data_IF_959541559958
#
_entry.id   IF_959541559958
#
_cell.length_a   1.000
_cell.length_b   1.000
_cell.length_c   1.000
_cell.angle_alpha   90.00
_cell.angle_beta   90.00
_cell.angle_gamma   90.00
#
_symmetry.space_group_name_H-M   'P 1'
#
loop_
_entity.id
_entity.type
_entity.pdbx_description
1 polymer ?
#
# COMPACT_ATOMS: atom_id res chain seq x y z
N UNK A 1 -28.22 13.24 -7.87
CA UNK A 1 -28.32 12.00 -8.08
C UNK A 1 -29.17 12.54 -8.65
N UNK A 2 -29.53 11.88 -10.17
CA UNK A 2 -30.62 11.67 -11.27
C UNK A 2 -31.58 10.85 -11.05
N UNK A 3 -32.72 11.73 -10.16
CA UNK A 3 -33.94 10.74 -10.35
C UNK A 3 -34.41 10.24 -11.54
N UNK A 4 -34.25 9.30 -11.99
CA UNK A 4 -35.18 8.41 -13.02
C UNK A 4 -33.73 7.21 -14.01
N UNK A 5 -32.90 7.03 -13.02
CA UNK A 5 -32.77 5.64 -14.06
C UNK A 5 -33.76 4.06 -13.49
N UNK A 6 -34.32 3.89 -14.81
CA UNK A 6 -35.79 2.80 -14.28
C UNK A 6 -34.71 1.08 -14.06
N UNK A 7 -35.14 0.78 -12.79
CA UNK A 7 -34.43 -0.44 -12.41
C UNK A 7 -34.59 -1.67 -13.42
N UNK A 8 -33.65 -2.28 -13.82
CA UNK A 8 -33.56 -2.75 -14.86
C UNK A 8 -34.17 -4.29 -14.42
N UNK A 9 -35.07 -5.23 -14.83
CA UNK A 9 -35.86 -6.77 -14.45
C UNK A 9 -34.50 -7.19 -13.74
N UNK A 10 -33.48 -7.26 -14.55
CA UNK A 10 -32.02 -8.19 -14.38
C UNK A 10 -31.32 -7.88 -13.02
N UNK A 11 -31.91 -6.71 -12.00
CA UNK A 11 -31.47 -6.36 -11.07
C UNK A 11 -32.15 -6.74 -9.70
N UNK A 12 -33.99 -6.77 -10.16
CA UNK A 12 -35.12 -7.55 -9.39
C UNK A 12 -34.27 -9.10 -9.31
N UNK A 13 -34.31 -9.81 -10.86
CA UNK A 13 -33.66 -11.24 -10.45
C UNK A 13 -32.52 -11.20 -9.60
N UNK A 14 -31.64 -10.65 -9.61
CA UNK A 14 -30.59 -10.95 -9.02
C UNK A 14 -30.23 -10.79 -7.71
N UNK A 15 -31.18 -9.31 -7.06
CA UNK A 15 -31.61 -9.42 -5.84
C UNK A 15 -32.53 -10.69 -5.05
N UNK A 16 -33.70 -11.22 -5.42
CA UNK A 16 -34.12 -11.85 -5.47
C UNK A 16 -33.30 -13.67 -5.25
N UNK A 17 -32.71 -13.56 -6.20
CA UNK A 17 -31.66 -15.01 -6.27
C UNK A 17 -31.15 -14.60 -4.51
N UNK A 18 -30.31 -13.51 -4.63
CA UNK A 18 -28.97 -13.63 -3.71
C UNK A 18 -29.83 -13.80 -2.62
N UNK A 19 -31.20 -13.03 -2.33
CA UNK A 19 -31.95 -13.03 -0.88
C UNK A 19 -32.67 -14.69 -0.86
N UNK A 20 -32.57 -15.45 -1.57
CA UNK A 20 -33.55 -16.77 -1.79
C UNK A 20 -34.67 -16.77 -1.63
N UNK A 21 -35.80 -15.61 -2.07
CA UNK A 21 -36.73 -15.14 -2.07
C UNK A 21 -37.41 -15.60 -3.35
N UNK A 22 -38.68 -16.73 -3.13
CA UNK A 22 -38.81 -17.65 -3.86
C UNK A 22 -40.51 -17.57 -3.94
N UNK A 23 -40.87 -16.94 -3.01
CA UNK A 23 -41.96 -16.76 -2.86
C UNK A 23 -42.94 -15.56 -3.51
N UNK A 24 -43.56 -15.48 -4.07
CA UNK A 24 -44.29 -14.66 -4.96
C UNK A 24 -44.83 -13.40 -4.30
N UNK A 25 -45.43 -13.20 -3.31
CA UNK A 25 -45.27 -12.10 -2.51
C UNK A 25 -44.23 -11.38 -2.06
N UNK A 26 -43.48 -11.93 -1.89
CA UNK A 26 -42.20 -11.14 -1.31
C UNK A 26 -41.43 -10.86 -2.66
N UNK A 27 -41.60 -11.74 -3.85
CA UNK A 27 -41.08 -10.80 -5.10
C UNK A 27 -41.64 -9.58 -5.49
N UNK A 28 -42.92 -9.64 -5.06
CA UNK A 28 -44.17 -8.55 -5.45
C UNK A 28 -43.69 -7.36 -4.43
N UNK A 29 -43.28 -7.60 -3.36
CA UNK A 29 -43.10 -6.45 -2.40
C UNK A 29 -41.17 -6.28 -2.63
N UNK A 30 -40.62 -7.09 -2.91
CA UNK A 30 -39.30 -6.25 -3.61
C UNK A 30 -38.52 -5.72 -4.63
N UNK A 31 -40.35 -6.10 -5.52
CA UNK A 31 -39.76 -5.63 -6.87
C UNK A 31 -41.06 -3.87 -6.66
N UNK A 32 -41.58 -3.83 -5.37
CA UNK A 32 -42.41 -2.44 -5.08
C UNK A 32 -41.24 -1.66 -4.68
N UNK A 33 -40.43 -2.36 -3.81
CA UNK A 33 -39.52 -1.18 -3.04
C UNK A 33 -38.22 -0.73 -3.95
N UNK A 34 -37.86 -1.70 -5.12
CA UNK A 34 -36.81 -1.21 -6.57
C UNK A 34 -37.41 -0.34 -6.98
N UNK A 35 -38.53 0.11 -7.05
CA UNK A 35 -39.38 1.55 -8.11
C UNK A 35 -39.97 0.55 -9.13
N UNK A 36 -40.20 -0.72 -9.16
CA UNK A 36 -41.06 -1.44 -10.12
C UNK A 36 -42.68 -1.37 -9.87
N UNK A 37 -43.38 -0.53 -10.79
CA UNK A 37 -44.78 -0.98 -10.93
C UNK A 37 -45.28 -2.18 -11.61
N UNK A 38 -46.07 -3.24 -10.19
CA UNK A 38 -46.18 -4.65 -11.38
C UNK A 38 -47.88 -4.23 -11.65
N UNK A 39 -48.04 -4.90 -12.66
CA UNK A 39 -49.79 -4.79 -12.72
C UNK A 39 -50.17 -5.32 -11.54
N UNK A 40 -51.69 -4.85 -11.13
CA UNK A 40 -52.37 -5.19 -10.05
C UNK A 40 -53.07 -6.60 -10.46
N UNK A 41 -52.54 -7.32 -9.64
CA UNK A 41 -53.23 -8.92 -10.24
C UNK A 41 -54.58 -8.50 -10.18
N UNK A 42 -55.34 -8.73 -11.23
CA UNK A 42 -57.04 -8.35 -11.31
C UNK A 42 -57.34 -9.44 -9.77
N UNK A 43 -58.39 -8.77 -8.58
CA UNK A 43 -59.03 -9.65 -8.05
C UNK A 43 -59.88 -11.02 -8.72
N UNK A 44 -59.70 -11.60 -8.36
CA UNK A 44 -60.05 -13.12 -8.51
C UNK A 44 -61.90 -13.20 -7.94
N UNK A 45 -62.07 -12.15 -7.37
CA UNK A 45 -63.37 -12.02 -6.31
C UNK A 45 -64.33 -10.40 -6.59
N UNK A 46 -63.94 -9.85 -8.33
CA UNK A 46 -65.05 -8.90 -8.36
C UNK A 46 -66.22 -10.05 -9.23
N UNK A 47 -67.50 -10.30 -8.60
CA UNK A 47 -68.90 -10.92 -9.18
C UNK A 47 -69.06 -9.24 -10.14
N UNK A 48 -69.93 -10.00 -11.13
CA UNK A 48 -70.49 -8.71 -12.30
C UNK A 48 -71.65 -7.94 -12.04
N UNK A 49 -71.37 -6.65 -11.11
CA UNK A 49 -73.36 -6.33 -11.32
C UNK A 49 -73.00 -5.36 -12.49
N UNK A 50 -74.58 -4.70 -12.34
CA UNK A 50 -75.10 -4.88 -13.65
C UNK A 50 -75.11 -3.44 -14.53
N UNK A 51 -75.00 -3.11 -15.57
CA UNK A 51 -75.21 -1.78 -16.64
C UNK A 51 -76.94 -1.25 -16.07
N UNK A 52 -75.91 0.45 -16.01
CA UNK A 52 -77.07 1.70 -16.13
C UNK A 52 -75.67 2.84 -16.33
N UNK A 53 -75.62 3.66 -17.27
CA UNK A 53 -76.38 4.49 -18.18
C UNK A 53 -76.39 5.93 -17.33
N UNK A 54 -75.60 7.04 -18.65
CA UNK A 54 -76.11 8.17 -18.83
C UNK A 54 -76.20 8.86 -17.74
N UNK A 55 -75.01 10.36 -17.71
CA UNK A 55 -75.61 11.70 -18.35
C UNK A 55 -74.53 12.27 -17.71
N UNK A 56 -73.55 13.41 -18.68
CA UNK A 56 -72.95 14.56 -17.79
C UNK A 56 -73.50 15.55 -17.43
N UNK A 57 -73.11 17.08 -17.28
CA UNK A 57 -72.28 17.52 -16.14
C UNK A 57 -72.46 18.66 -16.23
N UNK A 58 -72.06 19.64 -14.86
CA UNK A 58 -71.45 20.45 -14.84
C UNK A 58 -70.61 21.50 -13.75
N UNK A 59 -70.03 22.35 -13.85
CA UNK A 59 -70.15 23.52 -12.63
C UNK A 59 -68.54 23.69 -12.02
N UNK A 60 -67.83 24.88 -12.54
CA UNK A 60 -67.88 26.03 -11.45
C UNK A 60 -66.85 26.12 -10.23
N UNK A 61 -65.71 27.01 -10.63
CA UNK A 61 -65.38 27.89 -9.75
C UNK A 61 -65.24 27.41 -7.82
N UNK A 62 -63.64 27.72 -7.79
CA UNK A 62 -63.78 29.26 -6.90
C UNK A 62 -62.25 28.97 -6.49
N UNK A 63 -61.34 30.30 -6.95
CA UNK A 63 -59.89 30.99 -6.32
C UNK A 63 -60.50 31.85 -4.65
N UNK A 64 -59.91 31.67 -3.63
CA UNK A 64 -59.20 32.92 -3.09
C UNK A 64 -57.82 32.22 -3.11
N UNK A 65 -56.73 33.35 -3.61
CA UNK A 65 -56.32 34.74 -2.50
C UNK A 65 -55.99 34.84 -0.83
N UNK A 66 -54.50 35.55 -1.13
CA UNK A 66 -54.45 36.17 0.08
C UNK A 66 -53.37 35.23 1.14
N UNK A 67 -52.28 35.77 1.12
CA UNK A 67 -51.65 36.78 2.30
C UNK A 67 -50.13 37.09 2.24
N UNK A 68 -49.67 37.98 2.19
CA UNK A 68 -48.59 38.86 2.11
C UNK A 68 -47.48 38.84 3.62
N UNK A 69 -46.75 38.79 3.94
CA UNK A 69 -46.10 39.19 4.92
C UNK A 69 -44.45 39.53 4.85
N UNK A 70 -43.89 40.80 4.91
CA UNK A 70 -42.22 41.33 4.79
C UNK A 70 -41.65 41.04 5.96
N UNK A 71 -40.15 40.87 5.93
CA UNK A 71 -39.05 40.91 6.64
C UNK A 71 -37.86 41.34 6.24
N UNK A 72 -36.89 42.39 5.70
CA UNK A 72 -36.68 43.03 6.61
C UNK A 72 -35.05 42.18 7.11
N UNK A 73 -33.83 42.02 6.91
CA UNK A 73 -33.44 42.89 6.27
C UNK A 73 -31.67 42.56 6.88
N UNK A 74 -31.18 43.26 5.86
CA UNK A 74 -28.71 43.34 6.41
C UNK A 74 -27.94 42.45 5.82
N UNK A 75 -27.15 43.32 5.47
CA UNK A 75 -25.57 43.37 5.98
C UNK A 75 -25.04 42.29 4.75
N UNK A 76 -24.71 42.68 3.69
CA UNK A 76 -23.09 43.52 3.34
C UNK A 76 -22.35 41.86 3.50
N UNK A 77 -21.66 42.09 2.28
CA UNK A 77 -20.04 41.58 1.93
C UNK A 77 -19.60 41.96 1.02
N UNK A 78 -18.79 42.85 0.74
CA UNK A 78 -17.93 42.91 -0.68
C UNK A 78 -17.34 42.15 -1.35
N UNK A 79 -17.43 41.42 -2.41
CA UNK A 79 -15.96 40.87 -3.16
C UNK A 79 -16.13 41.42 -4.66
N UNK A 80 -15.21 41.87 -4.52
CA UNK A 80 -14.62 42.76 -6.45
C UNK A 80 -14.02 41.58 -6.46
N UNK A 81 -14.47 41.17 -7.95
CA UNK A 81 -13.60 40.16 -9.19
C UNK A 81 -13.49 40.57 -10.35
N UNK A 82 -11.95 41.41 -10.44
CA UNK A 82 -12.01 42.00 -11.95
C UNK A 82 -11.67 41.29 -12.95
N UNK A 83 -12.15 41.42 -14.15
CA UNK A 83 -12.80 41.37 -15.18
C UNK A 83 -10.42 41.07 -15.79
N UNK A 84 -10.56 40.80 -16.40
CA UNK A 84 -8.77 40.32 -17.21
C UNK A 84 -9.19 39.00 -17.86
N UNK A 85 -8.26 38.30 -19.53
CA UNK A 85 -9.12 38.39 -20.68
C UNK A 85 -8.49 37.32 -21.42
N UNK A 86 -9.90 36.66 -21.61
CA UNK A 86 -9.84 35.89 -23.15
C UNK A 86 -8.03 35.75 -23.59
N UNK A 87 -7.73 34.26 -23.93
CA UNK A 87 -6.59 33.81 -24.59
C UNK A 87 -7.32 32.74 -26.09
N UNK A 88 -7.23 32.45 -26.98
CA UNK A 88 -7.89 31.62 -27.57
C UNK A 88 -7.08 30.68 -28.16
N UNK A 89 -8.06 29.26 -28.45
CA UNK A 89 -6.93 28.04 -29.24
C UNK A 89 -6.22 27.94 -30.33
N UNK A 90 -4.73 28.08 -30.24
CA UNK A 90 -4.07 27.47 -31.24
C UNK A 90 -4.60 26.21 -31.67
N UNK A 91 -5.25 26.17 -32.85
CA UNK A 91 -5.35 25.06 -33.91
C UNK A 91 -4.23 24.67 -34.92
N UNK A 92 -3.75 23.74 -35.04
CA UNK A 92 -2.86 23.19 -36.33
C UNK A 92 -2.37 22.08 -35.85
N UNK A 93 -2.36 20.86 -36.50
CA UNK A 93 -1.68 19.92 -37.09
C UNK A 93 -1.71 18.54 -36.75
N UNK A 94 -2.54 18.56 -37.52
CA UNK A 94 -2.42 16.63 -38.04
C UNK A 94 -1.68 16.74 -39.08
N UNK A 95 -0.51 15.54 -39.50
CA UNK A 95 -0.50 14.78 -40.99
C UNK A 95 -0.42 12.78 -40.32
N UNK A 96 -0.90 12.23 -41.33
CA UNK A 96 -0.74 10.65 -41.00
C UNK A 96 0.15 10.03 -41.11
N UNK A 97 -0.15 8.91 -40.60
CA UNK A 97 0.64 7.44 -41.13
C UNK A 97 -0.31 6.07 -40.91
N UNK A 98 -0.80 5.64 -41.71
CA UNK A 98 -1.30 4.21 -41.76
C UNK A 98 -0.23 3.19 -41.37
N UNK A 99 -0.30 2.42 -40.86
CA UNK A 99 0.94 0.86 -40.69
C UNK A 99 -0.30 -0.04 -40.51
N UNK A 100 -0.68 -0.94 -41.18
CA UNK A 100 -1.22 -2.42 -41.44
C UNK A 100 -1.01 -3.00 -40.19
N UNK A 101 -1.93 -3.45 -39.54
CA UNK A 101 -1.54 -4.92 -38.78
C UNK A 101 -1.56 -5.98 -39.43
N UNK A 102 -0.07 -7.05 -39.68
CA UNK A 102 -0.60 -8.40 -39.47
C UNK A 102 -1.37 -9.01 -38.29
N UNK A 103 -2.00 -10.16 -39.42
CA UNK A 103 -3.19 -10.87 -38.51
C UNK A 103 -2.43 -11.77 -37.76
N UNK A 104 -2.83 -12.24 -36.43
CA UNK A 104 -2.81 -12.85 -35.30
C UNK A 104 -3.77 -14.23 -35.35
N UNK A 105 -3.23 -15.39 -36.18
CA UNK A 105 -4.02 -16.56 -36.07
C UNK A 105 -4.49 -16.82 -34.74
N UNK A 106 -5.56 -17.57 -34.41
CA UNK A 106 -6.38 -17.93 -33.60
C UNK A 106 -6.10 -19.58 -33.41
N UNK A 107 -5.34 -20.01 -32.11
CA UNK A 107 -5.25 -20.75 -32.14
C UNK A 107 -5.73 -21.50 -30.57
N UNK A 108 -6.44 -22.10 -30.41
CA UNK A 108 -7.39 -22.56 -29.08
C UNK A 108 -6.36 -23.44 -28.45
N UNK A 109 -5.76 -23.19 -27.10
CA UNK A 109 -5.56 -24.18 -26.44
C UNK A 109 -6.25 -25.18 -26.19
N UNK A 110 -6.00 -26.00 -26.27
CA UNK A 110 -6.55 -28.30 -25.97
C UNK A 110 -6.90 -27.95 -24.03
N UNK A 111 -7.60 -28.99 -24.24
CA UNK A 111 -8.27 -28.52 -22.49
C UNK A 111 -7.76 -29.49 -21.72
N UNK A 112 -7.13 -28.79 -20.36
CA UNK A 112 -6.54 -29.74 -19.29
C UNK A 112 -7.55 -31.04 -19.13
N UNK A 113 -6.88 -31.92 -19.23
CA UNK A 113 -7.08 -33.65 -18.16
C UNK A 113 -6.98 -33.21 -16.89
N UNK A 114 -7.80 -33.29 -16.09
CA UNK A 114 -7.25 -33.90 -14.72
C UNK A 114 -7.30 -35.01 -13.94
N UNK A 115 -5.99 -35.13 -14.10
CA UNK A 115 -5.56 -36.88 -13.03
C UNK A 115 -6.42 -36.37 -11.79
N UNK A 116 -6.69 -37.46 -11.05
CA UNK A 116 -6.90 -36.81 -9.09
C UNK A 116 -5.85 -37.33 -8.77
N UNK A 117 -4.94 -36.63 -7.98
CA UNK A 117 -3.66 -36.55 -7.04
C UNK A 117 -4.62 -37.78 -5.64
N UNK A 118 -3.41 -38.44 -5.55
CA UNK A 118 -3.40 -39.15 -4.04
C UNK A 118 -3.02 -38.49 -2.78
N UNK A 119 -4.12 -38.84 -1.90
CA UNK A 119 -4.16 -38.41 -0.71
C UNK A 119 -2.58 -38.66 -0.16
N UNK A 120 -2.09 -37.53 0.67
CA UNK A 120 -0.56 -37.16 1.30
C UNK A 120 -0.45 -37.56 2.98
N UNK A 121 0.07 -39.04 2.94
CA UNK A 121 -0.23 -39.54 4.94
C UNK A 121 0.86 -38.45 5.07
N UNK A 122 0.25 -38.13 6.51
CA UNK A 122 0.84 -37.33 7.70
C UNK A 122 1.90 -37.29 8.41
N UNK A 123 3.43 -36.84 8.26
CA UNK A 123 4.48 -37.42 8.79
C UNK A 123 3.87 -36.71 10.44
N UNK A 124 4.37 -37.51 11.47
CA UNK A 124 4.83 -36.52 13.02
C UNK A 124 5.04 -35.83 13.20
N UNK A 125 4.77 -35.13 14.42
CA UNK A 125 4.89 -33.96 15.04
C UNK A 125 5.86 -34.05 15.75
N UNK A 126 7.24 -33.68 14.89
CA UNK A 126 8.57 -33.59 16.07
C UNK A 126 8.63 -32.11 16.42
N UNK A 127 8.96 -31.95 18.25
CA UNK A 127 9.02 -30.69 18.79
C UNK A 127 10.03 -29.66 18.37
N UNK A 128 9.64 -28.72 18.24
CA UNK A 128 11.01 -27.61 17.58
C UNK A 128 11.77 -27.70 18.35
N UNK A 129 13.26 -28.04 18.37
CA UNK A 129 14.69 -27.68 19.11
C UNK A 129 14.97 -25.98 18.27
N UNK A 130 15.40 -25.39 19.18
CA UNK A 130 15.78 -23.98 18.96
C UNK A 130 16.90 -23.75 17.88
N UNK A 131 16.89 -23.23 17.01
CA UNK A 131 17.00 -23.18 15.77
C UNK A 131 18.31 -21.74 15.53
N UNK A 132 19.46 -22.04 15.53
CA UNK A 132 20.86 -20.96 15.10
C UNK A 132 20.14 -20.05 14.29
N UNK A 133 20.59 -18.76 14.13
CA UNK A 133 20.64 -17.83 13.49
C UNK A 133 21.34 -17.85 12.41
N UNK A 134 20.93 -18.67 11.58
CA UNK A 134 21.96 -18.47 10.35
C UNK A 134 21.35 -17.99 9.12
N UNK A 135 21.91 -16.49 8.96
CA UNK A 135 21.09 -15.64 7.96
C UNK A 135 22.03 -13.99 8.09
N UNK A 136 23.15 -13.91 8.10
CA UNK A 136 23.56 -12.69 7.97
C UNK A 136 25.29 -13.13 8.74
N UNK A 137 25.95 -13.61 7.00
CA UNK A 137 27.72 -12.99 7.14
C UNK A 137 28.34 -11.65 6.83
N UNK A 138 27.69 -10.79 8.20
CA UNK A 138 28.04 -9.80 8.60
C UNK A 138 29.45 -10.17 9.66
N UNK A 139 30.69 -9.98 9.71
CA UNK A 139 31.70 -9.64 10.77
C UNK A 139 30.89 -8.43 11.71
N UNK A 140 29.88 -8.36 12.31
CA UNK A 140 29.48 -7.38 12.98
C UNK A 140 30.17 -7.74 13.89
N UNK A 141 31.31 -7.26 14.39
CA UNK A 141 31.95 -6.92 16.44
C UNK A 141 30.56 -6.61 16.80
N UNK A 142 30.27 -7.03 17.38
CA UNK A 142 28.86 -6.82 18.50
C UNK A 142 29.86 -6.73 19.49
N UNK A 143 30.24 -5.34 19.14
CA UNK A 143 30.82 -4.28 20.80
C UNK A 143 29.81 -4.83 21.97
N UNK A 144 30.08 -6.05 22.82
CA UNK A 144 29.49 -5.89 23.98
C UNK A 144 28.88 -4.62 24.37
N UNK A 145 27.56 -4.33 24.64
CA UNK A 145 27.14 -3.16 25.14
C UNK A 145 27.39 -3.25 26.65
N UNK A 146 28.26 -2.24 26.92
CA UNK A 146 28.98 -2.35 28.22
C UNK A 146 27.79 -2.43 29.65
N UNK A 147 27.62 -3.10 30.64
CA UNK A 147 26.89 -3.02 31.78
C UNK A 147 27.05 -1.69 32.15
N UNK A 148 25.60 -1.18 32.50
CA UNK A 148 25.57 0.15 33.26
C UNK A 148 25.89 -0.15 34.73
N UNK A 149 26.77 0.85 35.12
CA UNK A 149 27.20 0.98 36.80
C UNK A 149 28.26 -0.48 37.02
N UNK A 150 29.46 0.02 36.79
CA UNK A 150 30.48 -0.44 38.37
C UNK A 150 31.39 0.22 37.86
N UNK A 151 32.29 0.94 38.64
CA UNK A 151 33.54 1.73 38.73
C UNK A 151 34.69 0.96 39.01
N UNK A 152 34.80 0.04 37.68
CA UNK A 152 35.78 -0.94 37.75
C UNK A 152 36.95 -0.45 37.30
N UNK A 153 38.32 0.21 37.98
CA UNK A 153 39.94 0.57 37.80
C UNK A 153 40.15 0.15 36.11
N UNK A 154 40.01 1.59 35.61
CA UNK A 154 41.14 1.20 34.29
C UNK A 154 41.83 0.79 34.41
N UNK A 155 41.99 -0.60 33.67
CA UNK A 155 43.38 -1.12 33.29
C UNK A 155 44.59 -0.33 32.99
N UNK A 156 45.35 0.24 33.53
CA UNK A 156 46.25 0.71 33.01
C UNK A 156 47.11 -0.23 31.96
N UNK A 157 47.09 0.38 31.21
CA UNK A 157 47.77 0.29 29.90
C UNK A 157 49.33 0.01 29.97
N UNK A 158 49.81 -0.55 30.76
CA UNK A 158 51.32 -0.47 31.11
C UNK A 158 51.76 -0.44 29.62
N UNK A 159 52.51 0.65 29.56
CA UNK A 159 53.15 1.03 28.55
C UNK A 159 54.41 0.37 28.48
N UNK A 160 54.84 -1.09 27.74
CA UNK A 160 55.36 -1.83 27.77
C UNK A 160 56.70 -0.90 27.27
N UNK A 161 57.50 -0.37 27.93
CA UNK A 161 58.88 0.42 27.88
C UNK A 161 59.53 -0.77 26.62
N UNK A 162 59.85 -0.43 25.36
CA UNK A 162 60.79 -1.07 24.48
C UNK A 162 61.68 -1.45 25.03
N UNK A 163 61.93 -2.60 25.36
CA UNK A 163 62.71 -3.82 25.94
C UNK A 163 64.10 -3.95 24.72
N UNK A 164 65.35 -3.27 24.95
CA UNK A 164 66.56 -3.38 23.90
C UNK A 164 66.52 -4.85 23.63
N UNK A 165 66.20 -5.06 22.17
CA UNK A 165 66.25 -6.42 21.70
C UNK A 165 67.39 -6.46 20.57
N UNK A 166 68.26 -6.83 20.92
CA UNK A 166 69.36 -7.75 20.22
C UNK A 166 69.08 -7.41 18.60
N UNK A 167 69.72 -6.97 17.49
CA UNK A 167 69.67 -6.65 16.38
C UNK A 167 69.73 -7.49 15.41
N UNK A 168 69.86 -8.62 15.56
CA UNK A 168 70.69 -9.64 14.77
C UNK A 168 69.69 -10.86 14.21
N UNK A 169 68.23 -10.72 14.82
CA UNK A 169 67.37 -11.93 14.41
C UNK A 169 66.35 -11.42 13.68
N UNK A 170 66.05 -10.44 13.09
CA UNK A 170 64.10 -10.13 12.73
C UNK A 170 65.00 -10.54 10.51
N UNK A 171 66.09 -10.61 9.98
CA UNK A 171 66.35 -10.77 8.55
C UNK A 171 66.14 -12.09 8.24
N UNK A 172 65.88 -13.08 9.36
CA UNK A 172 65.86 -14.67 9.41
C UNK A 172 64.41 -14.62 8.87
N UNK A 173 63.17 -14.36 9.92
CA UNK A 173 62.13 -14.19 9.52
C UNK A 173 61.50 -13.61 8.17
N UNK A 174 61.90 -12.64 7.43
CA UNK A 174 61.57 -12.04 6.30
C UNK A 174 62.15 -12.56 5.19
N UNK A 175 62.91 -13.59 5.33
CA UNK A 175 63.71 -14.61 4.16
C UNK A 175 62.16 -15.10 3.64
N UNK A 176 61.61 -16.05 4.34
CA UNK A 176 60.06 -16.80 3.87
C UNK A 176 59.39 -15.88 3.68
N UNK A 177 59.52 -14.71 2.59
CA UNK A 177 58.38 -14.92 1.22
C UNK A 177 58.21 -16.03 0.53
N UNK A 178 57.63 -16.88 1.14
CA UNK A 178 57.02 -18.24 0.03
C UNK A 178 55.49 -16.95 -0.33
N UNK A 179 55.88 -16.84 -1.76
CA UNK A 179 55.06 -16.08 -2.81
C UNK A 179 54.28 -16.64 -2.10
N UNK A 180 52.89 -16.15 -1.12
CA UNK A 180 51.28 -16.59 -1.36
C UNK A 180 50.62 -16.29 -2.76
N UNK A 181 51.23 -16.75 -3.45
CA UNK A 181 50.12 -16.87 -4.97
C UNK A 181 49.05 -17.81 -4.02
N UNK A 182 48.33 -17.43 -3.55
CA UNK A 182 47.19 -17.62 -2.80
C UNK A 182 46.28 -17.07 -4.41
N UNK A 183 45.97 -17.69 -5.31
CA UNK A 183 44.86 -17.07 -6.28
C UNK A 183 43.32 -16.55 -5.62
N UNK A 184 43.84 -14.77 -4.77
CA UNK A 184 42.38 -14.39 -4.75
C UNK A 184 41.16 -14.34 -5.69
N UNK A 185 40.49 -15.08 -5.12
CA UNK A 185 39.47 -14.68 -6.44
C UNK A 185 39.00 -13.41 -6.59
N UNK A 186 39.29 -12.80 -7.99
CA UNK A 186 39.91 -11.29 -8.44
C UNK A 186 38.39 -10.76 -8.59
N UNK A 187 37.41 -11.51 -8.33
CA UNK A 187 35.85 -11.27 -8.65
C UNK A 187 35.02 -11.68 -6.96
N UNK A 188 34.53 -10.66 -6.23
CA UNK A 188 33.97 -11.30 -5.04
C UNK A 188 32.57 -11.72 -5.12
N UNK A 189 31.99 -12.59 -4.97
CA UNK A 189 30.88 -13.18 -5.02
C UNK A 189 29.94 -11.77 -5.26
N UNK A 190 28.77 -12.02 -6.03
CA UNK A 190 27.81 -10.99 -5.73
C UNK A 190 27.10 -11.51 -4.99
N UNK A 191 26.58 -10.45 -4.37
CA UNK A 191 25.98 -10.86 -2.82
C UNK A 191 24.58 -11.00 -3.08
N UNK A 192 23.72 -12.07 -2.65
CA UNK A 192 23.01 -12.89 -2.74
C UNK A 192 21.77 -11.98 -2.97
N UNK A 193 20.29 -11.75 -3.41
CA UNK A 193 19.33 -11.28 -3.21
C UNK A 193 18.65 -10.55 -1.66
N UNK A 194 18.41 -10.11 -0.79
CA UNK A 194 17.88 -10.24 0.01
C UNK A 194 16.88 -10.26 0.15
N UNK A 195 15.83 -10.47 -0.89
CA UNK A 195 14.48 -11.34 -0.82
C UNK A 195 14.84 -12.78 -1.66
N UNK A 196 13.77 -14.08 -1.18
CA UNK A 196 13.81 -15.05 -2.35
C UNK A 196 13.55 -14.63 -3.65
N UNK A 197 14.06 -15.41 -4.61
CA UNK A 197 13.68 -14.90 -6.23
C UNK A 197 12.47 -15.85 -6.62
N UNK A 198 12.31 -16.25 -5.90
CA UNK A 198 10.80 -17.06 -6.24
C UNK A 198 9.64 -16.40 -5.50
N UNK A 199 9.32 -15.45 -4.87
CA UNK A 199 8.52 -15.04 -4.69
C UNK A 199 9.02 -13.01 -4.20
N UNK A 200 9.80 -12.67 -4.37
CA UNK A 200 10.65 -11.24 -4.66
C UNK A 200 9.40 -10.27 -5.61
N UNK A 201 8.81 -10.68 -5.95
CA UNK A 201 8.13 -9.92 -7.39
C UNK A 201 6.40 -10.22 -6.22
N UNK A 202 6.13 -11.46 -5.89
CA UNK A 202 4.99 -11.27 -5.08
C UNK A 202 5.23 -10.07 -3.68
N UNK A 203 6.09 -10.45 -3.20
CA UNK A 203 6.60 -9.20 -1.64
C UNK A 203 6.74 -7.83 -2.80
N UNK A 204 7.67 -7.73 -3.81
CA UNK A 204 7.56 -6.06 -3.68
C UNK A 204 5.87 -5.65 -4.08
N UNK A 205 5.06 -6.05 -5.14
CA UNK A 205 3.79 -5.76 -5.49
C UNK A 205 3.12 -5.77 -4.29
N UNK A 206 2.65 -6.83 -2.79
CA UNK A 206 2.33 -6.68 -1.71
C UNK A 206 2.97 -5.35 -1.04
N UNK A 207 3.96 -4.68 -1.21
CA UNK A 207 4.43 -3.37 -0.17
C UNK A 207 4.14 -2.06 -1.36
N UNK A 208 4.29 -2.42 -2.65
CA UNK A 208 4.13 -1.64 -3.45
C UNK A 208 2.51 -0.81 -3.73
N UNK A 209 1.73 -2.37 -3.98
CA UNK A 209 0.10 -1.73 -4.41
C UNK A 209 -0.17 -0.92 -3.65
N UNK A 210 -0.95 -0.43 -4.16
CA UNK A 210 -2.63 0.28 -3.41
C UNK A 210 -3.98 -0.33 -3.93
N UNK A 211 -4.93 0.01 -2.70
CA UNK A 211 -6.05 -1.01 -2.80
C UNK A 211 -6.79 -0.02 -3.35
N UNK A 212 -7.48 -0.01 -4.64
CA UNK A 212 -8.50 0.46 -5.32
C UNK A 212 -9.43 -0.36 -4.77
N UNK A 213 -10.76 0.31 -5.39
CA UNK A 213 -12.28 -0.58 -5.49
C UNK A 213 -12.34 -0.78 -6.92
N UNK A 214 -12.25 -2.47 -6.81
CA UNK A 214 -13.22 -3.18 -8.16
C UNK A 214 -14.17 -2.88 -8.12
N UNK A 215 -14.47 -3.62 -9.54
CA UNK A 215 -15.68 -3.24 -10.39
C UNK A 215 -17.06 -4.86 -9.56
N UNK A 216 -16.19 -5.55 -8.89
CA UNK A 216 -16.67 -6.74 -8.13
C UNK A 216 -17.59 -6.47 -7.00
N UNK A 217 -18.96 -6.86 -6.81
CA UNK A 217 -19.84 -6.10 -5.96
C UNK A 217 -18.62 -6.95 -4.36
N UNK A 218 -18.75 -7.08 -3.29
CA UNK A 218 -18.37 -7.85 -1.65
C UNK A 218 -19.13 -8.43 -1.29
N UNK A 219 -19.39 -9.43 -1.68
CA UNK A 219 -21.04 -10.17 -1.36
C UNK A 219 -21.05 -10.71 0.13
N UNK A 220 -19.79 -10.60 0.35
CA UNK A 220 -19.88 -11.80 2.21
C UNK A 220 -20.10 -9.92 2.80
N UNK A 221 -19.46 -9.02 2.39
CA UNK A 221 -19.45 -7.65 3.25
C UNK A 221 -20.79 -6.58 2.63
N UNK A 222 -21.45 -6.99 1.48
CA UNK A 222 -22.36 -6.59 1.62
C UNK A 222 -23.85 -7.07 2.25
N UNK A 223 -23.68 -8.48 2.41
CA UNK A 223 -24.88 -9.67 2.99
C UNK A 223 -24.87 -8.89 4.64
N UNK A 224 -23.42 -8.96 5.40
CA UNK A 224 -23.16 -8.11 6.70
C UNK A 224 -24.00 -6.77 6.84
N UNK A 225 -23.72 -6.01 5.87
CA UNK A 225 -24.62 -4.72 6.02
C UNK A 225 -25.97 -4.55 6.21
N UNK A 226 -26.23 -5.89 5.45
CA UNK A 226 -27.66 -6.13 4.99
C UNK A 226 -28.58 -6.62 6.43
N UNK A 227 -27.76 -7.59 6.72
CA UNK A 227 -28.12 -8.21 7.96
C UNK A 227 -28.30 -7.40 9.47
N UNK A 228 -26.89 -6.13 9.26
CA UNK A 228 -26.96 -5.21 10.30
C UNK A 228 -28.24 -4.21 10.10
N UNK A 229 -28.37 -3.62 8.90
CA UNK A 229 -29.80 -3.05 8.52
C UNK A 229 -31.25 -3.64 9.16
N UNK A 230 -31.52 -5.04 8.59
CA UNK A 230 -32.17 -5.35 9.62
C UNK A 230 -32.52 -5.54 10.79
N UNK A 231 -30.85 -6.17 11.73
CA UNK A 231 -31.56 -5.90 12.68
C UNK A 231 -31.46 -4.56 13.57
N UNK A 232 -31.79 -3.46 12.59
CA UNK A 232 -31.98 -1.89 13.21
C UNK A 232 -30.90 -1.25 13.63
N UNK A 233 -29.54 -1.30 13.43
CA UNK A 233 -28.25 -1.01 13.47
C UNK A 233 -28.42 0.30 12.91
N UNK A 234 -27.69 1.43 13.42
CA UNK A 234 -27.44 2.48 12.30
C UNK A 234 -26.71 2.47 10.83
N UNK A 235 -27.30 2.58 10.03
CA UNK A 235 -26.26 2.61 8.73
C UNK A 235 -26.39 3.85 8.48
N UNK A 236 -25.30 4.28 8.14
CA UNK A 236 -24.94 5.32 7.35
C UNK A 236 -24.78 5.03 5.79
N UNK A 237 -25.49 5.73 5.00
CA UNK A 237 -25.76 6.33 3.64
C UNK A 237 -25.43 4.74 3.45
N UNK A 238 -26.65 3.64 2.40
CA UNK A 238 -25.48 2.37 2.37
C UNK A 238 -24.97 2.74 0.75
N UNK A 239 -23.52 2.02 0.95
CA UNK A 239 -22.62 2.39 0.15
C UNK A 239 -22.45 0.76 -0.33
N UNK A 240 -22.46 0.28 -2.04
CA UNK A 240 -22.55 -0.68 -2.09
C UNK A 240 -20.95 -1.30 -1.90
N UNK A 241 -20.66 -2.56 -1.18
CA UNK A 241 -19.21 -2.16 -1.15
C UNK A 241 -18.72 -3.24 -2.01
N UNK A 242 -17.72 -2.69 -2.66
CA UNK A 242 -16.81 -3.24 -3.59
C UNK A 242 -15.39 -4.14 -3.36
N UNK A 243 -15.19 -5.03 -4.14
CA UNK A 243 -13.98 -5.54 -3.43
C UNK A 243 -12.91 -4.91 -3.87
N UNK A 244 -12.01 -5.27 -3.09
CA UNK A 244 -10.42 -3.86 -3.04
C UNK A 244 -9.62 -4.92 -3.87
N UNK A 245 -9.26 -4.21 -4.72
CA UNK A 245 -8.07 -4.86 -5.73
C UNK A 245 -6.71 -4.35 -5.60
N UNK A 246 -5.77 -4.72 -5.23
CA UNK A 246 -4.13 -4.93 -5.27
C UNK A 246 -3.79 -4.14 -6.67
N UNK A 247 -3.34 -3.06 -7.15
CA UNK A 247 -2.78 -2.32 -8.21
C UNK A 247 -1.46 -1.75 -7.92
N UNK A 248 -0.44 -1.42 -8.71
CA UNK A 248 0.35 -1.23 -9.35
C UNK A 248 0.15 0.35 -9.90
N UNK A 249 -1.22 0.75 -10.32
CA UNK A 249 -1.28 1.82 -11.58
C UNK A 249 -1.26 3.35 -10.57
N UNK A 250 -1.08 3.72 -9.47
CA UNK A 250 -0.83 4.88 -8.59
C UNK A 250 0.72 5.09 -8.87
N UNK A 251 1.52 4.00 -9.46
CA UNK A 251 3.12 4.18 -9.35
C UNK A 251 3.35 3.87 -7.57
N UNK A 252 4.86 4.37 -7.51
CA UNK A 252 5.28 4.43 -6.16
C UNK A 252 6.65 5.49 -6.32
N UNK A 253 6.70 6.06 -4.99
CA UNK A 253 7.52 6.69 -4.92
C UNK A 253 9.20 5.97 -4.02
N UNK A 254 10.33 5.67 -4.64
CA UNK A 254 11.29 5.12 -3.74
C UNK A 254 12.15 5.87 -3.52
N UNK A 255 12.44 5.98 -1.58
CA UNK A 255 13.34 6.88 -1.20
C UNK A 255 14.25 6.01 -0.96
N UNK A 256 15.48 6.04 -1.51
CA UNK A 256 16.79 5.49 -0.19
C UNK A 256 17.34 5.97 0.24
N UNK A 257 17.80 5.91 1.55
CA UNK A 257 18.58 6.39 2.50
C UNK A 257 19.89 6.65 2.02
N UNK A 258 20.52 7.76 2.11
CA UNK A 258 21.76 8.13 1.87
C UNK A 258 22.68 7.91 3.30
N UNK A 259 22.53 7.94 4.00
CA UNK A 259 22.99 7.92 5.45
C UNK A 259 23.94 7.08 5.38
N UNK A 260 25.11 7.10 6.24
CA UNK A 260 26.24 6.39 6.15
C UNK A 260 26.05 4.88 6.98
N UNK A 261 25.24 4.77 7.84
CA UNK A 261 24.34 3.81 8.36
C UNK A 261 23.77 2.64 7.47
N UNK A 262 23.63 3.15 6.11
CA UNK A 262 22.96 2.59 5.13
C UNK A 262 24.09 1.98 3.90
N UNK A 263 24.99 2.59 4.50
CA UNK A 263 26.30 2.10 2.82
C UNK A 263 26.92 0.58 3.28
N UNK A 264 26.66 -0.16 4.04
CA UNK A 264 26.35 -1.65 3.80
C UNK A 264 25.40 -1.86 3.32
N UNK A 265 24.47 -1.97 2.80
CA UNK A 265 23.39 -2.28 2.31
C UNK A 265 23.27 -1.58 1.12
N UNK A 266 23.72 -0.86 0.30
CA UNK A 266 23.87 -0.14 -1.58
C UNK A 266 23.53 -1.26 -1.91
N UNK A 267 24.27 -2.68 -2.20
CA UNK A 267 23.70 -3.41 -3.10
C UNK A 267 22.29 -3.95 -2.94
N UNK A 268 22.00 -4.04 -1.97
CA UNK A 268 20.16 -3.81 -1.31
C UNK A 268 19.35 -2.78 -2.43
N UNK A 269 20.08 -1.85 -1.78
CA UNK A 269 18.86 -0.83 -2.39
C UNK A 269 19.25 -0.44 -4.09
N UNK A 270 20.12 -1.16 -4.67
CA UNK A 270 20.38 -0.65 -5.88
C UNK A 270 19.36 -2.40 -6.55
N UNK A 271 19.95 -3.25 -6.28
CA UNK A 271 18.75 -4.76 -6.48
C UNK A 271 17.17 -4.10 -6.42
N UNK A 272 16.84 -3.32 -5.08
CA UNK A 272 15.35 -2.83 -4.99
C UNK A 272 14.88 -2.29 -6.08
N UNK A 273 15.91 -1.08 -6.36
CA UNK A 273 15.34 -0.09 -7.46
C UNK A 273 15.26 -0.73 -8.77
N UNK A 274 16.41 -1.68 -9.56
CA UNK A 274 16.08 -2.66 -10.06
C UNK A 274 15.10 -3.49 -10.13
N UNK A 275 14.52 -4.26 -9.32
CA UNK A 275 13.26 -4.97 -9.17
C UNK A 275 12.29 -3.74 -9.34
N UNK A 276 11.63 -2.83 -8.74
CA UNK A 276 10.82 -1.53 -8.83
C UNK A 276 10.52 -1.36 -10.12
N UNK A 277 11.85 -1.01 -11.03
CA UNK A 277 11.67 -1.05 -12.25
C UNK A 277 11.06 -2.14 -13.01
N UNK A 278 11.61 -3.23 -13.06
CA UNK A 278 10.74 -4.17 -13.67
C UNK A 278 9.68 -4.64 -13.49
N UNK A 279 9.08 -4.26 -12.00
CA UNK A 279 7.53 -4.26 -12.01
C UNK A 279 6.47 -3.35 -12.29
N UNK A 280 7.10 -1.89 -11.93
CA UNK A 280 5.96 -0.84 -12.25
C UNK A 280 6.32 -0.69 -13.41
N UNK A 281 4.95 -0.17 -14.27
CA UNK A 281 4.15 0.74 -15.13
C UNK A 281 5.68 2.00 -15.38
N UNK A 282 6.12 1.74 -16.74
CA UNK A 282 7.19 2.86 -17.42
C UNK A 282 6.85 4.08 -16.97
N UNK A 283 7.31 5.13 -16.43
CA UNK A 283 6.89 6.18 -15.58
C UNK A 283 6.11 5.90 -14.34
N UNK A 284 5.86 4.75 -13.61
CA UNK A 284 5.05 4.85 -12.46
C UNK A 284 6.03 4.82 -11.45
N UNK A 285 7.24 4.95 -11.40
CA UNK A 285 8.49 4.72 -10.43
C UNK A 285 9.60 6.39 -10.96
N UNK A 286 9.31 6.74 -9.29
CA UNK A 286 10.45 7.59 -9.05
C UNK A 286 10.88 6.98 -8.31
N UNK A 287 12.28 7.01 -8.25
CA UNK A 287 13.49 6.83 -7.24
C UNK A 287 14.07 8.00 -6.88
N UNK A 288 14.45 8.27 -5.54
CA UNK A 288 14.85 9.65 -4.96
C UNK A 288 16.27 9.08 -3.99
N UNK A 289 17.03 9.63 -4.23
CA UNK A 289 18.12 9.55 -2.73
C UNK A 289 17.94 10.45 -1.75
N UNK A 290 17.47 9.74 -0.60
CA UNK A 290 17.06 10.74 0.82
C UNK A 290 18.05 10.67 1.72
N UNK A 291 18.39 12.16 2.68
CA UNK A 291 19.15 12.00 3.76
C UNK A 291 17.80 12.61 4.70
N UNK A 292 17.66 12.53 5.65
CA UNK A 292 17.01 13.07 6.48
C UNK A 292 17.17 14.63 6.97
N UNK A 293 18.48 14.79 7.50
CA UNK A 293 18.81 16.31 7.80
C UNK A 293 18.97 17.31 6.72
N UNK A 294 18.91 16.52 5.22
CA UNK A 294 19.60 17.28 3.83
C UNK A 294 18.12 17.36 3.04
N UNK A 295 17.27 16.61 3.11
CA UNK A 295 15.93 16.37 1.75
C UNK A 295 16.26 15.45 0.99
N UNK A 296 16.05 15.30 -0.25
CA UNK A 296 16.10 14.23 -1.12
C UNK A 296 17.15 15.01 -2.39
N UNK A 297 17.45 13.98 -3.22
CA UNK A 297 18.28 14.40 -4.42
C UNK A 297 17.90 13.54 -5.59
N UNK A 298 17.81 13.82 -7.11
CA UNK A 298 17.43 13.38 -8.00
C UNK A 298 18.68 13.04 -8.91
N UNK A 299 19.95 13.88 -8.37
CA UNK A 299 20.82 13.70 -8.95
C UNK A 299 22.21 12.83 -8.39
N UNK A 300 21.74 12.08 -7.41
CA UNK A 300 22.87 11.28 -6.38
C UNK A 300 23.29 12.21 -5.37
N UNK A 301 22.96 12.94 -4.95
CA UNK A 301 23.34 13.42 -4.06
C UNK A 301 24.19 15.12 -4.45
N UNK A 302 24.23 15.86 -5.38
CA UNK A 302 24.83 16.81 -6.03
C UNK A 302 23.74 17.81 -5.56
N UNK A 303 22.38 17.66 -5.48
CA UNK A 303 21.73 18.76 -5.09
C UNK A 303 20.43 18.00 -4.41
N UNK A 304 20.11 19.30 -3.73
CA UNK A 304 19.02 18.81 -2.33
C UNK A 304 18.21 19.59 -2.08
N UNK A 305 16.79 18.62 -2.55
CA UNK A 305 15.50 19.33 -2.92
C UNK A 305 14.73 19.05 -0.78
N UNK A 306 13.95 19.78 -0.65
CA UNK A 306 12.96 19.83 0.64
C UNK A 306 12.40 18.25 0.80
N UNK A 307 12.20 17.81 1.82
CA UNK A 307 11.33 16.38 1.17
C UNK A 307 9.91 16.53 0.86
N UNK A 308 10.15 15.58 0.12
CA UNK A 308 8.89 15.84 -0.84
C UNK A 308 7.91 15.07 0.07
N UNK A 309 6.37 15.24 -0.30
CA UNK A 309 5.04 15.08 0.16
C UNK A 309 4.28 14.66 -1.49
N UNK A 310 4.29 13.34 -1.68
CA UNK A 310 3.58 12.35 -2.75
C UNK A 310 2.30 13.23 -2.44
N UNK A 311 1.64 13.25 -3.79
CA UNK A 311 0.11 12.74 -4.04
C UNK A 311 -0.74 12.20 -2.80
N UNK A 312 -2.03 12.75 -2.47
CA UNK A 312 -2.96 11.93 -1.81
C UNK A 312 -2.55 10.20 -2.12
N UNK A 313 -2.42 9.24 -1.67
CA UNK A 313 -3.32 8.07 -2.34
C UNK A 313 -1.72 7.42 -2.77
N UNK A 314 -0.48 7.93 -3.31
CA UNK A 314 0.88 7.81 -4.07
C UNK A 314 1.25 6.73 -3.07
N UNK A 315 1.75 5.80 -2.95
CA UNK A 315 2.11 4.87 -2.17
C UNK A 315 3.66 5.36 -2.00
N UNK A 316 4.83 5.38 -0.85
CA UNK A 316 6.13 5.56 -0.60
C UNK A 316 6.75 4.26 -0.03
N UNK A 317 7.70 4.52 -1.02
CA UNK A 317 8.80 2.89 -0.53
C UNK A 317 9.90 3.57 0.34
N UNK A 318 10.20 3.37 1.62
CA UNK A 318 11.13 3.86 1.96
C UNK A 318 12.28 2.58 2.32
N UNK A 319 13.68 2.95 1.99
CA UNK A 319 14.64 2.05 2.08
C UNK A 319 15.51 2.43 2.98
N UNK A 320 15.86 2.30 4.51
CA UNK A 320 16.10 3.06 5.48
C UNK A 320 16.17 2.13 6.84
N UNK A 321 16.93 2.20 7.37
CA UNK A 321 17.53 1.94 8.39
C UNK A 321 16.63 2.95 9.66
N UNK A 322 16.32 3.75 9.27
CA UNK A 322 15.57 4.95 10.66
C UNK A 322 16.84 4.99 11.65
N UNK A 323 17.85 4.67 11.35
CA UNK A 323 19.04 5.22 12.46
C UNK A 323 18.96 4.02 13.54
N UNK A 324 18.41 3.09 13.05
CA UNK A 324 18.74 1.97 14.15
C UNK A 324 20.28 1.55 14.05
N UNK A 325 21.07 1.56 12.70
CA UNK A 325 22.23 1.15 12.92
C UNK A 325 22.86 2.50 13.52
N UNK A 326 23.84 2.33 14.47
CA UNK A 326 24.70 3.56 15.44
C UNK A 326 26.49 3.07 14.84
N UNK A 327 26.78 3.58 13.88
CA UNK A 327 27.85 3.66 13.78
C UNK A 327 28.69 4.40 14.58
N UNK A 328 30.42 3.29 15.17
CA UNK A 328 30.63 3.24 16.57
C UNK A 328 31.49 4.99 16.72
N UNK A 329 31.92 5.55 15.39
CA UNK A 329 32.21 6.86 15.52
C UNK A 329 31.11 7.50 14.73
N UNK A 330 30.20 8.81 15.46
CA UNK A 330 29.08 9.37 14.93
C UNK A 330 29.72 10.19 13.72
N UNK A 331 29.66 10.39 12.71
CA UNK A 331 30.01 10.85 11.53
C UNK A 331 28.91 11.97 11.13
N UNK A 332 29.50 12.88 10.94
CA UNK A 332 28.44 14.34 10.81
C UNK A 332 26.94 14.42 10.00
N UNK A 333 26.68 13.12 9.76
CA UNK A 333 25.47 12.98 8.93
C UNK A 333 24.35 11.61 9.76
N UNK A 334 25.01 11.19 11.07
CA UNK A 334 23.67 10.11 11.91
C UNK A 334 22.91 10.46 11.79
N UNK A 335 21.67 10.13 11.43
CA UNK A 335 20.23 10.47 12.09
C UNK A 335 20.05 9.59 12.86
N UNK A 336 19.59 9.99 14.03
CA UNK A 336 18.58 9.00 15.01
C UNK A 336 16.96 8.73 14.78
N UNK A 337 16.48 7.75 15.15
CA UNK A 337 15.17 7.43 14.93
C UNK A 337 14.05 8.43 15.50
N UNK A 338 14.69 9.12 16.25
CA UNK A 338 13.66 10.68 16.86
C UNK A 338 13.64 11.55 15.66
N UNK A 339 14.96 11.77 14.82
CA UNK A 339 14.94 12.75 13.64
C UNK A 339 13.69 12.22 12.59
N UNK A 340 14.03 11.14 12.07
CA UNK A 340 12.95 10.57 11.07
C UNK A 340 11.44 10.69 11.49
N UNK A 341 10.96 10.52 12.68
CA UNK A 341 9.59 10.85 13.37
C UNK A 341 9.01 12.24 12.64
N UNK A 342 9.21 12.91 12.25
CA UNK A 342 8.55 14.39 12.14
C UNK A 342 8.15 14.17 10.45
N UNK A 343 9.08 13.61 9.64
CA UNK A 343 9.11 13.37 8.04
C UNK A 343 7.87 12.09 8.48
N UNK A 344 8.20 10.93 8.72
CA UNK A 344 7.15 9.55 8.68
C UNK A 344 5.63 10.45 8.98
N UNK A 345 5.61 11.16 10.31
CA UNK A 345 4.17 11.88 10.42
C UNK A 345 3.44 12.53 9.46
N UNK A 346 4.41 13.58 8.96
CA UNK A 346 4.10 14.24 7.43
C UNK A 346 3.17 13.72 6.32
N UNK A 347 4.23 12.25 5.92
CA UNK A 347 3.73 11.65 5.41
C UNK A 347 2.32 10.73 5.41
N UNK A 348 2.57 10.50 6.83
CA UNK A 348 1.72 10.11 7.75
C UNK A 348 0.20 11.17 7.63
N UNK A 349 0.11 12.59 7.64
CA UNK A 349 -1.01 13.43 7.84
C UNK A 349 -1.47 13.52 6.39
N UNK A 350 -0.26 13.49 5.20
CA UNK A 350 -0.69 14.03 3.96
C UNK A 350 -1.56 12.62 3.28
N UNK A 351 -1.43 11.15 4.12
CA UNK A 351 -2.71 9.84 3.84
C UNK A 351 -1.40 9.32 2.56
N UNK A 352 -0.37 9.39 2.48
CA UNK A 352 0.42 8.91 1.60
C UNK A 352 0.68 7.37 2.48
N UNK A 353 0.50 6.01 1.80
CA UNK A 353 0.96 4.91 2.44
C UNK A 353 2.16 4.82 2.43
N UNK A 354 2.96 4.60 3.62
CA UNK A 354 4.40 4.49 3.64
C UNK A 354 4.82 3.12 3.88
N UNK A 355 5.58 2.60 3.68
CA UNK A 355 6.25 1.43 3.97
C UNK A 355 7.67 1.16 4.20
N UNK A 356 8.15 1.30 4.93
CA UNK A 356 9.82 0.83 5.37
C UNK A 356 10.31 -0.53 5.23
N UNK A 357 11.19 -1.04 3.91
CA UNK A 357 12.05 -1.70 4.03
C UNK A 357 13.24 -1.53 4.43
N UNK A 358 13.42 -2.67 5.91
CA UNK A 358 14.16 -2.35 6.78
C UNK A 358 15.39 -3.90 7.09
N UNK A 359 16.48 -3.42 6.59
CA UNK A 359 17.43 -4.21 6.91
C UNK A 359 17.49 -5.10 8.44
N UNK A 360 16.71 -4.16 9.68
CA UNK A 360 16.01 -4.63 10.60
C UNK A 360 14.97 -6.08 11.10
N UNK A 361 14.78 -6.21 11.96
CA UNK A 361 13.34 -6.77 12.49
C UNK A 361 13.04 -6.07 12.92
N UNK A 362 11.46 -5.59 12.83
CA UNK A 362 10.72 -4.69 13.32
C UNK A 362 10.31 -4.63 14.76
N UNK A 363 10.84 -5.55 15.25
CA UNK A 363 10.65 -5.84 17.21
C UNK A 363 12.26 -4.58 17.55
N UNK A 364 12.69 -4.55 16.83
CA UNK A 364 14.19 -3.47 17.36
C UNK A 364 13.98 -2.10 17.08
N UNK A 365 13.11 -1.81 16.02
CA UNK A 365 12.67 -0.29 16.27
C UNK A 365 11.79 0.15 17.56
N UNK A 366 12.13 1.83 18.05
CA UNK A 366 11.21 1.57 18.83
C UNK A 366 9.95 2.50 18.62
N UNK A 367 8.62 2.17 19.42
CA UNK A 367 7.67 2.16 19.27
C UNK A 367 7.01 2.98 18.67
N UNK A 368 7.42 4.01 18.39
CA UNK A 368 6.96 5.80 18.08
C UNK A 368 7.20 5.49 16.28
N UNK A 369 8.31 4.74 16.15
CA UNK A 369 8.46 4.16 14.51
C UNK A 369 7.44 3.35 14.04
N UNK A 370 7.48 2.05 15.07
CA UNK A 370 6.57 1.10 14.68
C UNK A 370 4.99 1.35 14.80
N UNK A 371 4.71 2.40 15.27
CA UNK A 371 3.40 2.86 15.04
C UNK A 371 3.19 3.98 13.70
N UNK A 372 4.14 4.32 13.11
CA UNK A 372 4.23 5.37 12.31
C UNK A 372 4.42 5.00 10.59
N UNK A 373 5.04 4.14 10.52
CA UNK A 373 5.28 3.36 9.38
C UNK A 373 5.45 2.17 9.19
N UNK A 374 5.07 1.09 8.57
CA UNK A 374 5.02 -0.14 8.05
C UNK A 374 6.08 -0.54 7.76
N UNK A 375 6.79 -1.37 8.86
CA UNK A 375 8.56 -2.17 8.82
C UNK A 375 8.38 -3.49 7.99
N UNK A 376 9.10 -3.85 7.03
CA UNK A 376 9.36 -5.24 6.16
C UNK A 376 10.46 -5.33 6.40
N UNK A 377 11.18 -6.00 6.94
CA UNK A 377 12.28 -6.88 7.07
C UNK A 377 12.83 -7.39 4.96
N UNK A 378 14.30 -6.84 5.38
CA UNK A 378 14.78 -7.53 4.02
C UNK A 378 15.91 -8.96 4.10
N UNK A 379 14.53 -9.77 4.70
CA UNK A 379 14.87 -11.09 5.01
C UNK A 379 14.12 -12.34 3.96
N UNK A 380 14.98 -12.83 3.37
CA UNK A 380 14.34 -14.55 2.80
C UNK A 380 13.53 -14.94 3.01
N UNK A 381 12.89 -15.13 4.16
CA UNK A 381 12.16 -15.60 5.56
C UNK A 381 10.81 -14.59 6.01
N UNK A 382 10.79 -13.46 4.91
CA UNK A 382 9.35 -12.80 5.09
C UNK A 382 8.98 -13.15 3.60
N UNK A 383 7.58 -13.91 3.73
CA UNK A 383 6.58 -13.98 3.59
C UNK A 383 5.59 -13.27 2.64
N UNK A 384 5.14 -13.86 1.18
CA UNK A 384 3.80 -12.71 0.77
C UNK A 384 3.24 -12.00 1.87
N UNK A 385 2.20 -13.19 2.55
CA UNK A 385 1.24 -12.93 3.67
C UNK A 385 1.71 -11.95 4.54
N UNK A 386 2.79 -12.18 5.23
CA UNK A 386 3.36 -11.01 6.19
C UNK A 386 3.94 -9.93 5.56
N UNK A 387 3.97 -9.51 4.55
CA UNK A 387 4.39 -8.15 3.76
C UNK A 387 2.96 -7.47 3.16
N UNK A 388 2.11 -8.29 2.71
CA UNK A 388 0.48 -7.86 2.89
C UNK A 388 0.03 -7.57 3.70
N UNK A 389 0.27 -8.31 5.62
CA UNK A 389 -0.77 -7.94 6.59
C UNK A 389 -0.04 -6.64 7.16
N UNK A 390 1.31 -6.70 6.73
CA UNK A 390 2.64 -5.29 7.43
C UNK A 390 2.14 -4.35 6.66
N UNK A 391 1.91 -4.15 5.48
CA UNK A 391 1.80 -3.25 4.20
C UNK A 391 0.14 -2.57 4.42
N UNK A 392 -0.90 -3.70 4.81
CA UNK A 392 -2.08 -3.08 5.02
C UNK A 392 -2.66 -2.35 6.54
N UNK A 393 -1.58 -2.94 7.19
CA UNK A 393 -1.83 -1.98 8.55
C UNK A 393 -1.91 -0.44 8.20
N UNK A 394 -2.87 -0.07 8.24
CA UNK A 394 -2.75 1.64 8.13
C UNK A 394 -2.63 1.89 9.60
N UNK A 395 -1.23 2.62 9.94
CA UNK A 395 -1.30 3.08 11.12
C UNK A 395 -1.96 3.33 12.38
N UNK A 396 -2.97 4.83 11.01
CA UNK A 396 -4.14 5.37 11.17
C UNK A 396 -4.77 4.91 12.09
N UNK A 397 -5.90 3.48 12.16
CA UNK A 397 -6.59 2.70 12.37
C UNK A 397 -5.93 2.13 14.20
N UNK A 398 -4.81 2.09 14.10
CA UNK A 398 -4.58 1.06 15.76
C UNK A 398 -4.32 2.46 16.65
N UNK A 399 -4.57 3.88 16.48
CA UNK A 399 -4.97 4.97 17.51
C UNK A 399 -6.26 4.85 17.87
N UNK A 400 -7.16 4.72 17.00
CA UNK A 400 -8.64 5.07 17.39
C UNK A 400 -8.95 3.84 18.60
N UNK A 401 -9.57 3.93 19.59
CA UNK A 401 -9.58 2.97 20.62
C UNK A 401 -10.78 2.62 19.87
N UNK A 402 -10.85 0.94 20.14
CA UNK A 402 -12.43 0.36 19.46
C UNK A 402 -13.41 0.62 20.57
#
# INVERSE_FOLDING_TARGET
MSPGSPARLGDLLRTARALRVSDPDDLATLARTLGFTLPSRPSADQDPAPAADVTAPDGRNRRPANAAQPSRGDRTTARANGTGPTVRPNTGSSPPHTARRPGREDTAPPPYRHDPAASPTTPDEQPPTPRTVTGGSLLLIRAGRPPTARETRLPVWQEFAPTDSPADGTEQLLGRAEEFDMPWPTALPRPAPPWNPRTERALFLAVAGTFTTGRAVDHPRLVELVVRDLAGGPVARPRVPYRRRLTTRAGALLLLDRGESMRPFRHDQEWIARLAARILPPGGLRVLDLRIAQGVSRDRGRTWEPHPVPPHGQPVLLLSDLGHLQPPLPGRHHSSPTSWLPYLRRLREAGCRTVCLTPYPAEEYPAAVRRTVALVPLDRRVSVRLAQTIARRDPRRAGQPR
#
